data_IF_323638575773
#
_entry.id   IF_323638575773
#
_cell.length_a   1.000
_cell.length_b   1.000
_cell.length_c   1.000
_cell.angle_alpha   90.00
_cell.angle_beta   90.00
_cell.angle_gamma   90.00
#
_symmetry.space_group_name_H-M   'P 1'
#
loop_
_entity.id
_entity.type
_entity.pdbx_description
1 polymer ?
#
# COMPACT_ATOMS: atom_id res chain seq x y z
N UNK A 1 -9.99 -16.89 12.15
CA UNK A 1 -11.65 -16.28 11.63
C UNK A 1 -11.52 -15.11 10.70
N UNK A 2 -11.15 -13.99 10.81
CA UNK A 2 -11.00 -12.92 9.15
C UNK A 2 -10.49 -13.61 7.90
N UNK A 3 -9.52 -14.37 8.33
CA UNK A 3 -9.07 -14.97 7.19
C UNK A 3 -9.71 -16.17 6.36
N UNK A 4 -10.66 -17.09 7.55
CA UNK A 4 -11.69 -18.00 7.34
C UNK A 4 -13.22 -17.34 6.27
N UNK A 5 -13.64 -16.06 6.92
CA UNK A 5 -14.33 -15.72 6.23
C UNK A 5 -14.15 -14.66 5.06
N UNK A 6 -13.39 -14.53 4.50
CA UNK A 6 -12.72 -14.22 3.36
C UNK A 6 -13.02 -15.57 2.16
N UNK A 7 -12.26 -16.49 3.04
CA UNK A 7 -12.22 -17.86 2.10
C UNK A 7 -13.46 -18.35 1.96
N UNK A 8 -14.27 -18.36 2.85
CA UNK A 8 -15.62 -19.01 2.76
C UNK A 8 -16.87 -18.28 1.86
N UNK A 9 -16.58 -17.04 2.34
CA UNK A 9 -17.13 -16.26 0.68
C UNK A 9 -16.72 -16.24 -0.56
N UNK A 10 -15.35 -16.05 -0.80
CA UNK A 10 -14.64 -16.10 -2.01
C UNK A 10 -15.44 -17.49 -2.73
N UNK A 11 -15.11 -18.70 -1.62
CA UNK A 11 -15.75 -20.13 -1.85
C UNK A 11 -17.20 -20.12 -2.35
N UNK A 12 -18.33 -19.75 -1.41
CA UNK A 12 -19.22 -19.45 -1.81
C UNK A 12 -19.80 -18.69 -3.19
N UNK A 13 -19.47 -17.34 -2.84
CA UNK A 13 -19.70 -16.47 -4.68
C UNK A 13 -19.00 -17.21 -5.91
N UNK A 14 -18.09 -18.07 -5.64
CA UNK A 14 -17.92 -18.60 -6.86
C UNK A 14 -18.23 -20.06 -7.53
N UNK A 15 -18.99 -20.66 -6.43
CA UNK A 15 -19.86 -21.38 -6.56
C UNK A 15 -21.19 -20.91 -7.00
N UNK A 16 -21.58 -20.04 -6.80
CA UNK A 16 -22.30 -19.48 -7.09
C UNK A 16 -22.74 -18.75 -8.61
N UNK A 17 -21.86 -17.93 -8.39
CA UNK A 17 -21.20 -17.70 -10.06
C UNK A 17 -21.13 -18.67 -10.73
N UNK A 18 -20.61 -19.68 -10.95
CA UNK A 18 -20.53 -21.22 -12.15
C UNK A 18 -22.26 -21.61 -11.96
N UNK A 19 -22.60 -21.83 -11.13
CA UNK A 19 -24.39 -22.42 -10.97
C UNK A 19 -25.05 -21.25 -11.89
N UNK A 20 -25.34 -19.95 -12.01
CA UNK A 20 -25.64 -19.35 -12.47
C UNK A 20 -25.20 -18.66 -14.05
N UNK A 21 -23.95 -19.17 -14.29
CA UNK A 21 -23.46 -18.65 -15.52
C UNK A 21 -24.20 -19.10 -17.01
N UNK A 22 -24.44 -18.15 -17.69
CA UNK A 22 -24.91 -18.48 -18.59
C UNK A 22 -24.11 -17.80 -20.23
N UNK A 23 -23.99 -18.94 -21.25
CA UNK A 23 -22.84 -18.60 -21.85
C UNK A 23 -23.38 -18.25 -22.81
N UNK A 24 -25.04 -17.56 -23.04
CA UNK A 24 -24.78 -17.16 -24.25
C UNK A 24 -25.26 -15.54 -24.18
N UNK A 25 -25.06 -15.00 -22.78
CA UNK A 25 -24.78 -13.74 -22.46
C UNK A 25 -23.44 -12.84 -22.35
N UNK A 26 -23.38 -11.47 -22.65
CA UNK A 26 -22.12 -11.16 -21.97
C UNK A 26 -22.10 -11.07 -20.21
N UNK A 27 -20.84 -11.21 -20.40
CA UNK A 27 -20.64 -11.44 -18.88
C UNK A 27 -20.79 -10.79 -17.56
N UNK A 28 -20.56 -9.50 -18.00
CA UNK A 28 -20.75 -7.97 -17.32
C UNK A 28 -22.76 -7.71 -17.68
N UNK A 29 -23.54 -8.45 -18.05
CA UNK A 29 -24.83 -8.56 -17.65
C UNK A 29 -25.39 -9.67 -16.92
N UNK A 30 -24.34 -10.26 -16.31
CA UNK A 30 -24.57 -11.40 -15.32
C UNK A 30 -24.35 -11.26 -14.01
N UNK A 31 -23.91 -10.26 -13.25
CA UNK A 31 -23.39 -9.35 -12.28
C UNK A 31 -22.07 -10.71 -11.59
N UNK A 32 -21.16 -11.46 -12.68
CA UNK A 32 -20.26 -11.68 -12.15
C UNK A 32 -19.10 -11.59 -11.75
N UNK A 33 -18.28 -11.78 -10.43
CA UNK A 33 -17.51 -10.38 -10.26
C UNK A 33 -16.38 -11.56 -9.61
N UNK A 34 -16.33 -12.86 -9.30
CA UNK A 34 -15.27 -13.51 -9.47
C UNK A 34 -14.59 -14.72 -10.10
N UNK A 35 -15.44 -15.61 -11.14
CA UNK A 35 -15.35 -16.24 -12.35
C UNK A 35 -13.60 -15.93 -13.10
N UNK A 36 -13.70 -14.18 -13.35
CA UNK A 36 -12.31 -13.77 -13.96
C UNK A 36 -11.05 -14.05 -13.15
N UNK A 37 -11.04 -14.46 -11.88
CA UNK A 37 -9.84 -13.93 -10.98
C UNK A 37 -9.48 -15.04 -10.16
N UNK A 38 -9.99 -16.22 -10.29
CA UNK A 38 -9.97 -16.91 -9.58
C UNK A 38 -8.76 -18.37 -9.03
N UNK A 39 -8.52 -18.58 -10.39
CA UNK A 39 -7.71 -20.52 -10.64
C UNK A 39 -6.68 -20.16 -10.19
N UNK A 40 -5.99 -19.28 -9.77
CA UNK A 40 -4.73 -18.70 -9.87
C UNK A 40 -4.11 -18.76 -8.53
N UNK A 41 -4.84 -17.69 -7.44
CA UNK A 41 -4.39 -17.36 -6.18
C UNK A 41 -4.65 -18.09 -5.05
N UNK A 42 -5.64 -18.99 -5.07
CA UNK A 42 -6.27 -19.62 -3.75
C UNK A 42 -5.58 -20.97 -3.41
N UNK A 43 -4.72 -22.03 -4.33
CA UNK A 43 -3.76 -22.47 -3.98
C UNK A 43 -2.44 -22.59 -3.23
N UNK A 44 -2.36 -21.27 -3.51
CA UNK A 44 -1.23 -20.89 -3.52
C UNK A 44 -1.11 -19.96 -1.63
N UNK A 45 -2.22 -19.19 -1.53
CA UNK A 45 -2.53 -18.83 0.08
C UNK A 45 -3.21 -20.28 1.13
N UNK A 46 -3.25 -20.95 0.64
CA UNK A 46 -3.68 -22.47 1.36
C UNK A 46 -2.33 -22.69 2.31
N UNK A 47 -1.48 -22.91 0.86
CA UNK A 47 -0.38 -23.68 1.28
C UNK A 47 0.39 -22.95 2.33
N UNK A 48 0.69 -21.66 2.09
CA UNK A 48 1.07 -21.00 2.92
C UNK A 48 0.62 -20.43 4.45
N UNK A 49 -0.19 -20.26 4.40
CA UNK A 49 -0.97 -20.24 5.62
C UNK A 49 -0.80 -21.56 6.63
N UNK A 50 -1.19 -23.22 6.22
CA UNK A 50 -1.23 -24.32 6.62
C UNK A 50 0.05 -25.23 6.78
N UNK A 51 0.77 -24.91 5.44
CA UNK A 51 2.08 -26.27 5.45
C UNK A 51 3.20 -25.51 5.45
N UNK A 52 3.14 -24.46 5.23
CA UNK A 52 4.23 -23.38 5.28
C UNK A 52 5.37 -23.12 6.30
N UNK A 53 6.22 -22.28 6.57
CA UNK A 53 6.93 -22.21 7.70
C UNK A 53 6.32 -20.50 8.36
N UNK A 54 6.05 -20.76 9.26
CA UNK A 54 5.22 -19.64 9.75
C UNK A 54 6.39 -18.26 9.73
N UNK A 55 7.51 -18.54 9.59
CA UNK A 55 8.42 -17.10 9.83
C UNK A 55 9.57 -17.63 8.47
N UNK A 56 9.50 -16.38 7.51
CA UNK A 56 10.63 -17.04 6.16
C UNK A 56 11.77 -16.34 6.49
N UNK A 57 12.30 -15.57 7.97
CA UNK A 57 13.61 -14.86 7.84
C UNK A 57 14.79 -15.75 8.44
N UNK A 58 14.83 -17.10 8.50
CA UNK A 58 15.52 -18.25 8.72
C UNK A 58 15.79 -18.89 7.60
N UNK A 59 14.66 -19.48 6.58
CA UNK A 59 14.51 -20.43 5.81
C UNK A 59 14.82 -19.94 3.97
N UNK A 60 14.68 -18.50 4.40
CA UNK A 60 14.60 -17.80 2.82
C UNK A 60 14.76 -16.12 3.51
N UNK A 61 15.80 -15.86 3.04
CA UNK A 61 16.21 -14.48 3.99
C UNK A 61 15.96 -13.45 2.89
N UNK A 62 15.44 -13.71 1.34
CA UNK A 62 14.80 -13.26 0.58
C UNK A 62 13.39 -12.62 0.65
N UNK A 63 12.89 -13.43 1.29
CA UNK A 63 11.41 -13.32 1.28
C UNK A 63 11.12 -12.71 2.93
N UNK A 64 11.89 -13.38 3.61
CA UNK A 64 11.83 -12.78 5.05
C UNK A 64 12.41 -11.32 5.39
N UNK A 65 11.32 -10.98 6.27
CA UNK A 65 11.73 -9.42 6.66
C UNK A 65 10.83 -9.01 8.12
N UNK A 66 11.12 -7.48 8.59
CA UNK A 66 10.81 -7.14 9.98
C UNK A 66 10.46 -5.43 9.78
N UNK A 67 9.23 -5.56 10.12
CA UNK A 67 8.17 -3.76 9.41
C UNK A 67 9.68 -3.13 10.24
N UNK A 68 10.41 -3.00 11.26
CA UNK A 68 11.31 -1.99 11.52
C UNK A 68 12.11 -1.76 9.96
N UNK A 69 12.61 -3.25 9.44
CA UNK A 69 13.47 -3.02 8.65
C UNK A 69 12.87 -1.65 7.10
N UNK A 70 13.29 -0.77 7.37
CA UNK A 70 12.77 0.08 6.50
C UNK A 70 13.32 0.38 5.11
N UNK A 71 14.57 -0.58 4.94
CA UNK A 71 14.88 -0.54 3.32
C UNK A 71 14.30 -1.82 2.60
N UNK A 72 13.70 -3.46 3.31
CA UNK A 72 12.97 -4.17 2.90
C UNK A 72 11.96 -3.55 2.80
N UNK A 73 11.44 -2.81 3.52
CA UNK A 73 9.75 -1.95 3.06
C UNK A 73 9.76 -1.42 1.91
N UNK A 74 10.95 -0.29 1.66
CA UNK A 74 10.98 -0.13 0.39
C UNK A 74 11.45 -0.89 -0.99
N UNK A 75 12.46 -1.89 -0.58
CA UNK A 75 12.39 -2.69 -1.73
C UNK A 75 11.00 -3.33 -1.71
N UNK A 76 10.20 -4.13 -1.22
CA UNK A 76 9.13 -4.39 -1.48
C UNK A 76 8.50 -3.89 -2.07
N UNK A 77 8.12 -2.21 -1.32
CA UNK A 77 7.29 -1.45 -2.43
C UNK A 77 8.31 -1.08 -3.96
N UNK A 78 9.27 -0.76 -4.12
CA UNK A 78 9.92 -0.76 -5.29
C UNK A 78 9.22 -1.67 -6.57
N UNK A 79 9.29 -3.72 -6.04
CA UNK A 79 8.95 -4.72 -7.07
C UNK A 79 7.50 -4.58 -7.58
N UNK A 80 6.97 -4.22 -5.92
CA UNK A 80 5.28 -4.01 -6.64
C UNK A 80 5.14 -2.71 -7.87
N UNK A 81 5.91 -1.52 -7.33
CA UNK A 81 5.84 -0.50 -8.40
C UNK A 81 6.28 -0.86 -9.64
N UNK A 82 7.29 -2.04 -9.78
CA UNK A 82 7.70 -1.81 -11.28
C UNK A 82 6.46 -3.11 -11.75
N UNK A 83 6.14 -3.96 -11.14
CA UNK A 83 5.17 -5.05 -11.27
C UNK A 83 3.73 -4.06 -12.09
N UNK A 84 3.33 -3.40 -11.24
CA UNK A 84 1.94 -2.28 -11.49
C UNK A 84 2.53 -1.74 -13.27
N UNK A 85 4.13 -0.77 -13.06
CA UNK A 85 4.34 -0.41 -14.32
C UNK A 85 4.24 -1.05 -15.31
N UNK A 86 4.74 -2.31 -15.20
CA UNK A 86 4.35 -3.10 -16.39
C UNK A 86 2.64 -3.44 -16.80
N UNK A 87 2.46 -3.67 -15.46
CA UNK A 87 0.51 -3.99 -15.66
C UNK A 87 0.42 -2.72 -16.79
N UNK A 88 1.17 -1.27 -16.37
CA UNK A 88 0.23 -0.34 -17.03
C UNK A 88 0.63 -0.38 -18.37
N UNK A 89 1.42 -0.73 -19.11
CA UNK A 89 2.61 -0.95 -20.42
C UNK A 89 1.49 -2.28 -21.00
N UNK A 90 0.64 -2.81 -20.04
CA UNK A 90 0.29 -4.55 -21.10
C UNK A 90 -0.92 -4.00 -21.48
N UNK A 91 -1.60 -2.86 -20.83
CA UNK A 91 -3.18 -2.05 -21.49
C UNK A 91 -2.38 -1.25 -23.07
N UNK A 92 -0.81 -0.46 -23.21
CA UNK A 92 -0.57 0.04 -23.71
C UNK A 92 -0.45 -0.80 -25.19
N UNK A 93 0.17 -2.03 -24.89
CA UNK A 93 0.54 -3.31 -25.68
C UNK A 93 -0.66 -3.40 -26.33
N UNK A 94 -1.59 -3.52 -25.60
CA UNK A 94 -3.40 -3.68 -25.96
C UNK A 94 -3.65 -3.02 -26.90
N UNK A 95 -3.83 -1.72 -26.38
CA UNK A 95 -4.32 -0.67 -27.62
C UNK A 95 -3.31 -0.37 -28.77
N UNK A 96 -2.40 -0.46 -28.93
CA UNK A 96 -0.82 -0.05 -30.10
C UNK A 96 -1.20 -1.83 -31.07
N UNK A 97 -0.59 -2.67 -30.12
CA UNK A 97 -0.30 -3.78 -31.28
C UNK A 97 -1.02 -4.77 -31.48
N UNK A 98 -1.95 -4.86 -30.39
CA UNK A 98 -2.58 -6.44 -30.55
C UNK A 98 -4.04 -6.10 -30.54
N UNK A 99 -4.81 -5.62 -31.51
CA UNK A 99 -6.09 -5.37 -32.22
C UNK A 99 -6.84 -3.70 -31.50
N UNK A 100 -6.49 -3.30 -30.57
CA UNK A 100 -6.59 -2.17 -30.39
C UNK A 100 -7.90 -2.55 -29.11
N UNK A 101 -8.58 -1.40 -28.82
CA UNK A 101 -9.44 -1.19 -27.60
C UNK A 101 -10.85 -0.68 -28.25
N UNK A 102 -11.97 -0.63 -27.63
CA UNK A 102 -13.35 -0.63 -27.87
C UNK A 102 -13.14 1.25 -27.99
N UNK A 103 -13.61 1.93 -28.81
CA UNK A 103 -13.68 3.04 -28.93
C UNK A 103 -15.19 3.49 -29.14
N UNK A 104 -16.09 3.68 -28.16
CA UNK A 104 -17.62 4.43 -28.35
C UNK A 104 -17.84 5.58 -29.18
N UNK A 105 -16.86 6.39 -29.73
CA UNK A 105 -16.76 7.85 -30.02
C UNK A 105 -16.71 7.09 -31.17
N UNK A 106 -16.05 6.31 -32.28
CA UNK A 106 -16.27 5.55 -33.36
C UNK A 106 -16.66 6.48 -34.30
N UNK A 107 -16.50 6.41 -35.39
CA UNK A 107 -17.23 7.28 -36.52
C UNK A 107 -18.23 6.35 -37.17
N UNK A 108 -19.51 6.27 -37.21
CA UNK A 108 -19.87 5.39 -37.36
C UNK A 108 -21.17 4.59 -36.16
N UNK A 109 -20.71 4.53 -35.35
CA UNK A 109 -21.01 3.64 -33.92
C UNK A 109 -19.81 3.31 -33.62
N UNK A 110 -20.10 2.33 -31.94
CA UNK A 110 -18.55 1.98 -31.30
C UNK A 110 -18.31 0.57 -32.26
N UNK A 111 -16.76 1.19 -32.18
CA UNK A 111 -16.24 0.00 -33.13
C UNK A 111 -14.57 -0.23 -32.00
N UNK A 112 -14.06 -1.20 -32.44
CA UNK A 112 -12.80 -1.74 -32.15
C UNK A 112 -11.88 -0.85 -32.71
N UNK A 113 -10.76 -0.15 -32.43
CA UNK A 113 -9.90 0.25 -33.21
C UNK A 113 -8.41 0.16 -32.32
N UNK A 114 -7.07 0.23 -32.96
CA UNK A 114 -5.96 0.66 -32.70
C UNK A 114 -6.05 2.02 -32.41
N UNK A 115 -4.99 1.98 -31.14
CA UNK A 115 -4.52 3.78 -30.84
C UNK A 115 -3.22 3.60 -31.63
N UNK A 116 -2.88 4.77 -32.56
CA UNK A 116 -1.62 5.23 -33.40
C UNK A 116 -1.46 6.61 -32.73
N UNK A 117 -2.61 7.51 -32.84
CA UNK A 117 -1.50 8.74 -32.74
C UNK A 117 -1.81 9.44 -31.01
N UNK A 118 -0.74 8.45 -30.29
CA UNK A 118 -0.70 8.97 -28.71
C UNK A 118 -0.58 10.19 -28.23
N UNK A 119 -1.44 10.75 -27.01
CA UNK A 119 -0.93 11.53 -26.25
C UNK A 119 0.21 11.79 -25.70
N UNK A 120 1.46 12.32 -26.11
CA UNK A 120 2.35 12.04 -25.17
C UNK A 120 2.25 13.78 -24.70
N UNK A 121 1.97 14.64 -24.75
CA UNK A 121 2.43 15.80 -24.30
C UNK A 121 1.86 16.05 -23.03
N UNK A 122 3.02 16.39 -21.91
CA UNK A 122 2.46 16.31 -20.94
C UNK A 122 1.72 17.34 -20.20
N UNK A 123 1.47 18.44 -20.84
CA UNK A 123 0.90 19.41 -20.58
C UNK A 123 -1.19 18.98 -20.30
N UNK A 124 -1.25 18.17 -20.94
CA UNK A 124 -2.66 17.78 -21.42
C UNK A 124 -2.44 16.36 -20.30
N UNK A 125 -1.81 15.53 -19.84
CA UNK A 125 -2.17 14.82 -19.32
C UNK A 125 -2.14 14.91 -17.93
N UNK A 126 -0.99 15.76 -17.29
CA UNK A 126 -0.61 16.54 -16.44
C UNK A 126 -2.17 17.62 -15.94
N UNK A 127 -2.17 18.17 -16.84
CA UNK A 127 -3.77 19.36 -17.07
C UNK A 127 -4.91 18.43 -16.88
N UNK A 128 -5.38 17.56 -16.79
CA UNK A 128 -6.30 16.35 -16.20
C UNK A 128 -6.25 16.62 -14.69
N UNK A 129 -5.03 16.40 -14.40
CA UNK A 129 -4.66 16.39 -12.90
C UNK A 129 -4.89 17.59 -12.01
N UNK A 130 -4.76 18.66 -12.77
CA UNK A 130 -4.79 19.66 -12.28
C UNK A 130 -6.07 20.93 -12.24
N UNK A 131 -7.16 20.38 -13.11
CA UNK A 131 -8.55 20.51 -13.87
C UNK A 131 -9.34 20.60 -12.05
N UNK A 132 -10.57 21.54 -12.00
CA UNK A 132 -11.08 21.48 -11.19
C UNK A 132 -12.22 20.20 -10.90
N UNK A 133 -12.45 19.83 -9.62
CA UNK A 133 -13.21 18.72 -9.52
C UNK A 133 -14.73 19.08 -9.78
N UNK A 134 -15.15 20.57 -9.86
CA UNK A 134 -16.66 20.99 -9.77
C UNK A 134 -17.05 20.34 -11.02
N UNK A 135 -18.27 20.54 -10.83
CA UNK A 135 -19.42 21.25 -12.64
C UNK A 135 -18.91 21.78 -13.44
N UNK A 136 -18.44 20.70 -14.40
CA UNK A 136 -18.25 21.52 -16.28
C UNK A 136 -16.90 21.03 -16.24
N UNK A 137 -16.18 20.70 -14.98
CA UNK A 137 -14.47 20.70 -15.82
C UNK A 137 -14.37 19.35 -15.24
N UNK A 138 -14.71 18.40 -14.18
CA UNK A 138 -14.92 16.93 -13.90
C UNK A 138 -13.17 16.61 -13.67
N UNK A 139 -12.19 16.96 -13.23
CA UNK A 139 -10.89 16.39 -13.13
C UNK A 139 -10.81 15.45 -13.98
N UNK A 140 -10.21 14.53 -13.28
CA UNK A 140 -9.99 13.16 -14.11
C UNK A 140 -10.99 12.03 -14.94
N UNK A 141 -11.73 12.61 -14.52
CA UNK A 141 -13.56 11.52 -15.35
C UNK A 141 -13.70 12.56 -16.28
N UNK A 142 -13.38 13.54 -16.88
CA UNK A 142 -13.53 14.42 -17.81
C UNK A 142 -12.70 14.21 -19.06
N UNK A 143 -11.74 12.72 -19.17
CA UNK A 143 -10.85 12.27 -19.91
C UNK A 143 -11.88 11.26 -20.98
N UNK A 144 -12.12 11.93 -22.41
CA UNK A 144 -13.15 11.42 -23.38
C UNK A 144 -12.52 10.91 -24.55
N UNK A 145 -11.48 10.91 -24.97
CA UNK A 145 -10.88 10.18 -25.51
C UNK A 145 -9.78 8.86 -25.33
N UNK A 146 -9.01 8.09 -26.18
CA UNK A 146 -8.76 7.35 -25.69
C UNK A 146 -7.17 6.99 -26.18
N UNK A 147 -7.12 8.13 -26.66
CA UNK A 147 -5.66 8.83 -26.82
C UNK A 147 -4.97 9.34 -26.14
N UNK A 148 -5.44 9.95 -24.62
CA UNK A 148 -5.22 10.31 -24.15
C UNK A 148 -5.03 9.30 -22.72
N UNK A 149 -6.53 8.34 -22.60
CA UNK A 149 -6.41 7.30 -21.87
C UNK A 149 -5.59 6.34 -21.89
N UNK A 150 -4.72 6.49 -22.90
CA UNK A 150 -3.55 4.94 -23.05
C UNK A 150 -2.12 6.11 -23.23
N UNK A 151 -2.21 7.12 -23.63
CA UNK A 151 -1.48 8.50 -23.34
C UNK A 151 -0.90 8.74 -21.68
N UNK A 152 -2.41 8.48 -20.81
CA UNK A 152 -1.84 8.61 -19.73
C UNK A 152 -1.28 7.40 -18.93
N UNK A 153 -1.53 5.95 -19.82
CA UNK A 153 -1.19 4.92 -19.19
C UNK A 153 0.48 5.13 -19.14
N UNK A 154 0.97 5.47 -20.11
CA UNK A 154 2.40 5.81 -20.83
C UNK A 154 3.16 6.25 -19.89
N UNK A 155 2.62 7.38 -19.44
CA UNK A 155 2.97 8.18 -18.53
C UNK A 155 3.05 7.52 -16.88
N UNK A 156 2.40 6.81 -16.46
CA UNK A 156 2.21 5.97 -15.27
C UNK A 156 2.90 4.67 -15.08
N UNK A 157 2.88 4.40 -16.13
CA UNK A 157 4.10 3.13 -16.59
C UNK A 157 5.70 3.64 -16.19
N UNK A 158 5.93 4.65 -16.74
CA UNK A 158 7.33 5.32 -16.43
C UNK A 158 7.25 5.72 -15.32
N UNK A 159 6.49 6.75 -14.48
CA UNK A 159 6.45 6.89 -13.38
C UNK A 159 6.72 5.46 -12.20
N UNK A 160 5.90 4.77 -12.58
CA UNK A 160 5.80 3.59 -11.62
C UNK A 160 7.29 2.52 -11.12
N UNK A 161 7.48 2.10 -12.93
CA UNK A 161 9.00 2.14 -13.16
C UNK A 161 10.18 2.63 -12.39
N UNK A 162 10.47 4.28 -12.49
CA UNK A 162 11.25 5.21 -12.25
C UNK A 162 11.19 5.17 -10.54
N UNK A 163 10.04 5.31 -10.10
CA UNK A 163 9.35 5.06 -8.55
C UNK A 163 9.88 3.82 -8.12
N UNK A 164 9.88 2.90 -8.57
CA UNK A 164 10.27 1.78 -8.75
C UNK A 164 11.33 1.05 -7.80
N UNK A 165 12.28 1.59 -9.05
CA UNK A 165 13.71 1.60 -9.02
C UNK A 165 14.30 2.43 -7.67
N UNK A 166 14.11 3.72 -8.06
CA UNK A 166 14.01 4.73 -6.95
C UNK A 166 13.82 4.01 -6.18
N UNK A 167 12.70 3.39 -5.42
CA UNK A 167 13.02 2.92 -4.24
C UNK A 167 13.66 1.78 -3.80
N UNK A 168 13.88 1.08 -5.13
CA UNK A 168 14.72 -0.16 -4.62
C UNK A 168 16.32 0.21 -3.98
N UNK A 169 16.81 1.46 -4.63
CA UNK A 169 18.09 1.69 -4.55
C UNK A 169 18.01 2.84 -3.34
N UNK A 170 17.48 3.40 -3.24
CA UNK A 170 17.00 4.34 -2.20
C UNK A 170 16.67 3.94 -0.83
N UNK A 171 16.91 4.75 0.39
CA UNK A 171 16.36 4.23 1.75
C UNK A 171 15.89 5.73 2.53
N UNK A 172 14.88 5.38 2.90
CA UNK A 172 13.74 6.90 3.75
C UNK A 172 14.70 7.70 4.19
N UNK A 173 14.71 8.77 4.05
CA UNK A 173 15.34 10.57 4.18
C UNK A 173 15.00 10.40 5.78
N UNK A 174 16.04 11.52 6.17
CA UNK A 174 16.06 12.05 7.67
C UNK A 174 14.56 12.39 8.13
N UNK A 175 13.71 12.67 7.02
CA UNK A 175 12.55 13.67 7.25
C UNK A 175 11.41 12.68 7.23
N UNK A 176 11.67 11.85 6.17
CA UNK A 176 10.48 10.52 6.49
C UNK A 176 10.43 9.72 7.13
N UNK A 177 11.20 9.50 8.42
CA UNK A 177 11.43 8.87 9.25
C UNK A 177 10.74 9.60 10.37
N UNK A 178 9.92 8.65 10.65
CA UNK A 178 8.88 8.87 12.20
C UNK A 178 9.73 9.02 13.25
N UNK A 179 9.75 10.28 13.49
CA UNK A 179 10.57 10.48 15.20
C UNK A 179 9.73 10.49 16.13
N UNK A 180 9.30 9.17 17.18
CA UNK A 180 8.22 8.91 17.19
C UNK A 180 8.47 9.21 18.76
N UNK A 181 9.80 8.89 18.94
CA UNK A 181 10.05 9.45 20.55
C UNK A 181 11.61 10.55 20.87
N UNK A 182 11.45 11.21 19.81
CA UNK A 182 11.38 12.59 19.99
C UNK A 182 10.42 13.81 19.50
N UNK A 183 9.22 14.04 18.95
CA UNK A 183 8.07 14.53 18.97
C UNK A 183 7.83 15.06 20.15
N UNK A 184 7.48 16.40 20.75
CA UNK A 184 7.35 17.26 21.55
C UNK A 184 6.15 17.46 21.00
N UNK A 185 4.76 17.02 21.89
CA UNK A 185 3.64 17.37 21.54
C UNK A 185 3.63 19.46 22.08
N UNK A 186 2.07 19.80 22.28
CA UNK A 186 2.28 21.14 22.46
C UNK A 186 2.13 21.68 23.84
N UNK A 187 2.12 20.36 24.79
CA UNK A 187 1.99 20.67 26.29
C UNK A 187 3.27 20.13 26.70
N UNK A 188 5.07 20.39 25.65
CA UNK A 188 6.53 19.78 26.77
C UNK A 188 6.42 18.90 26.62
N UNK A 189 5.08 17.70 26.62
CA UNK A 189 5.46 16.32 26.37
C UNK A 189 5.47 15.37 25.21
N UNK A 190 5.77 14.44 25.36
CA UNK A 190 6.17 13.66 24.04
C UNK A 190 4.68 13.16 23.29
N UNK A 191 4.98 13.57 22.12
CA UNK A 191 3.32 13.84 21.36
C UNK A 191 2.78 12.45 21.44
N UNK A 192 3.80 11.03 21.12
CA UNK A 192 3.54 9.87 20.93
C UNK A 192 3.94 8.98 22.34
N UNK A 193 4.76 9.14 22.80
CA UNK A 193 5.15 8.12 23.61
C UNK A 193 5.69 9.42 25.20
N UNK A 194 5.54 8.75 26.12
CA UNK A 194 5.68 9.59 27.69
C UNK A 194 6.34 8.80 28.84
N UNK A 195 6.93 9.06 29.93
CA UNK A 195 7.23 8.41 30.99
C UNK A 195 5.86 8.48 31.84
N UNK A 196 5.50 7.38 32.37
CA UNK A 196 4.66 6.70 33.25
C UNK A 196 5.00 7.77 34.75
N UNK A 197 4.52 8.09 36.17
CA UNK A 197 5.11 8.56 37.50
C UNK A 197 6.03 7.36 38.02
N UNK A 198 6.25 6.16 37.72
CA UNK A 198 6.83 5.03 37.96
C UNK A 198 7.96 4.95 36.84
N UNK A 199 8.18 5.99 35.61
CA UNK A 199 8.84 5.77 34.85
C UNK A 199 8.95 4.80 33.47
N UNK A 200 8.12 4.06 33.48
CA UNK A 200 7.69 3.44 32.52
C UNK A 200 7.43 4.10 30.67
N UNK A 201 7.97 3.33 29.69
CA UNK A 201 7.35 4.12 28.36
C UNK A 201 6.12 3.92 28.03
N UNK A 202 5.02 4.56 27.75
CA UNK A 202 3.80 4.77 27.71
C UNK A 202 3.44 5.53 26.52
N UNK A 203 2.05 5.47 26.44
CA UNK A 203 1.76 6.31 25.10
C UNK A 203 1.09 7.85 25.51
N UNK A 204 1.96 9.06 25.10
CA UNK A 204 1.16 10.48 25.03
C UNK A 204 0.00 10.51 24.71
N UNK A 205 -0.40 11.84 25.02
CA UNK A 205 -1.97 12.39 25.07
C UNK A 205 -2.85 11.75 25.86
N UNK A 206 -3.69 11.41 26.13
CA UNK A 206 -4.86 11.64 26.55
C UNK A 206 -4.88 9.85 26.98
N UNK A 207 -4.54 9.18 26.26
CA UNK A 207 -4.55 7.41 26.59
C UNK A 207 -2.92 7.10 27.66
N UNK A 208 -2.53 8.60 28.23
CA UNK A 208 -1.85 8.03 28.98
C UNK A 208 -2.68 7.89 30.41
N UNK A 209 -4.21 7.93 30.38
CA UNK A 209 -5.00 7.44 31.52
C UNK A 209 -5.06 6.07 31.38
N UNK A 210 -5.16 5.37 30.22
CA UNK A 210 -5.32 4.08 30.54
C UNK A 210 -3.89 2.84 30.41
N UNK A 211 -3.05 3.30 31.38
CA UNK A 211 -1.53 2.75 31.25
C UNK A 211 -1.43 1.54 32.15
N UNK A 212 -2.67 0.77 32.60
CA UNK A 212 -3.16 -0.45 33.05
C UNK A 212 -3.88 -1.62 31.88
N UNK A 213 -3.79 -0.74 30.60
CA UNK A 213 -4.84 -1.50 29.72
C UNK A 213 -3.18 -3.35 29.13
N UNK A 214 -4.31 -4.10 29.37
CA UNK A 214 -3.21 -5.54 29.09
C UNK A 214 -4.13 -5.84 27.90
N UNK A 215 -3.72 -5.48 26.17
CA UNK A 215 -4.91 -6.58 25.31
C UNK A 215 -3.18 -6.80 24.41
N UNK A 216 -3.54 -8.10 23.98
CA UNK A 216 -1.96 -8.78 23.44
C UNK A 216 -1.31 -8.02 22.27
N UNK A 217 -2.10 -6.81 21.78
CA UNK A 217 -1.34 -6.16 20.85
C UNK A 217 -0.68 -4.79 21.46
N UNK A 218 -0.97 -4.66 22.63
CA UNK A 218 -0.35 -3.78 23.35
C UNK A 218 1.42 -4.19 24.10
N UNK A 219 0.68 -5.58 24.58
CA UNK A 219 2.34 -6.34 25.22
C UNK A 219 3.22 -6.45 23.88
N UNK A 220 2.80 -6.95 23.09
CA UNK A 220 3.85 -7.00 22.05
C UNK A 220 4.61 -5.73 21.80
N UNK A 221 3.77 -4.83 21.75
CA UNK A 221 4.10 -3.47 20.91
C UNK A 221 5.13 -2.85 22.67
N UNK A 222 4.87 -3.34 23.66
CA UNK A 222 5.40 -3.00 25.19
C UNK A 222 7.17 -3.29 24.92
N UNK A 223 7.55 -4.28 24.05
CA UNK A 223 8.64 -4.45 23.98
C UNK A 223 9.57 -3.66 23.85
N UNK A 224 10.25 -3.60 24.19
CA UNK A 224 11.89 -2.11 24.00
C UNK A 224 12.27 -2.15 23.04
N UNK A 225 12.17 -3.04 21.77
CA UNK A 225 12.71 -3.07 20.75
C UNK A 225 11.78 -2.63 19.63
N UNK A 226 10.45 -2.52 19.85
CA UNK A 226 9.64 -2.14 19.30
C UNK A 226 9.34 -0.88 18.62
N UNK A 227 9.70 0.27 19.70
CA UNK A 227 9.53 1.63 19.75
C UNK A 227 10.94 2.10 19.04
N UNK A 228 11.87 1.45 19.53
CA UNK A 228 13.15 2.61 19.05
C UNK A 228 14.00 3.09 20.45
N UNK A 229 12.93 2.36 21.58
CA UNK A 229 13.16 3.04 23.08
C UNK A 229 14.94 3.14 23.53
N UNK A 230 15.98 2.75 22.78
CA UNK A 230 17.25 2.78 22.66
C UNK A 230 17.73 4.16 22.93
N UNK A 231 17.06 4.91 22.26
CA UNK A 231 17.33 6.17 21.50
C UNK A 231 16.61 6.98 22.51
N UNK A 232 15.93 6.41 23.36
CA UNK A 232 15.05 7.33 24.30
C UNK A 232 15.90 7.30 25.34
N UNK A 233 16.67 5.89 26.07
CA UNK A 233 17.43 5.76 27.22
C UNK A 233 18.51 6.25 27.09
N UNK A 234 19.11 6.39 25.71
CA UNK A 234 20.30 7.38 26.02
C UNK A 234 19.97 8.81 25.76
N UNK A 235 19.43 9.48 25.45
CA UNK A 235 18.92 10.66 25.85
C UNK A 235 18.47 11.22 26.74
N UNK A 236 18.26 10.13 27.82
CA UNK A 236 17.28 10.83 29.44
C UNK A 236 18.07 10.34 30.03
N UNK A 237 19.07 9.29 30.34
CA UNK A 237 20.03 8.65 31.17
C UNK A 237 21.70 9.80 30.95
N UNK A 238 21.66 10.72 31.56
CA UNK A 238 23.15 10.97 31.60
C UNK A 238 23.46 10.80 33.17
N UNK A 239 24.58 9.90 33.04
CA UNK A 239 25.32 9.49 34.27
C UNK A 239 25.91 10.50 35.10
N UNK A 240 25.68 11.84 34.51
CA UNK A 240 26.51 12.85 35.56
C UNK A 240 26.17 14.02 36.13
N UNK A 241 25.03 13.78 36.88
CA UNK A 241 24.29 14.52 37.78
C UNK A 241 23.74 13.93 39.32
N UNK A 242 24.92 13.72 39.89
CA UNK A 242 24.46 13.58 41.50
C UNK A 242 23.49 13.31 42.26
N UNK A 243 23.23 12.12 42.76
CA UNK A 243 23.14 11.94 43.91
C UNK A 243 23.83 13.25 45.01
N UNK A 244 22.79 13.86 45.47
CA UNK A 244 22.77 14.83 46.75
C UNK A 244 21.75 14.93 47.46
N UNK A 245 20.96 14.15 48.28
CA UNK A 245 20.23 14.13 49.27
C UNK A 245 19.97 12.92 50.42
N UNK A 246 21.05 12.52 51.03
CA UNK A 246 20.84 11.45 51.97
C UNK A 246 21.61 11.55 52.40
N UNK A 247 21.94 12.85 53.97
CA UNK A 247 22.40 12.48 55.04
C UNK A 247 22.38 14.22 55.62
N UNK A 248 21.65 14.33 56.72
CA UNK A 248 21.24 14.93 57.70
C UNK A 248 19.68 15.38 57.89
#
# INVERSE_FOLDING_TARGET
AHAGLIVFWAGAMNLFEVAHFVPEKPMYEQGLILLPHLATLGFGGIYHALLGPETLEESFPFFGYVWKDRNKMTTILGIHLILLGLGAFLLVFKAVYFGGVYDTWAPGGGDVRKITNLTLSPSVIFGYLLKSPFGGEGWIVSVDDLEDIIGGHIWLGSICILGGIWHILTKPFAWARPNVGSAQGPTGLGKYLMRSPTGEVIFGGETMRFLGSSCSLVRTSKGSKWFGLEQVEKKTYNPGKNDVRQNI
#
